data_IF_989629374276
#
_entry.id   IF_989629374276
#
_cell.length_a   1.000
_cell.length_b   1.000
_cell.length_c   1.000
_cell.angle_alpha   90.00
_cell.angle_beta   90.00
_cell.angle_gamma   90.00
#
_symmetry.space_group_name_H-M   'P 1'
#
loop_
_entity.id
_entity.type
_entity.pdbx_description
1 polymer ?
#
# COMPACT_ATOMS: atom_id res chain seq x y z
N UNK A 1 21.82 -10.02 -11.40
CA UNK A 1 21.45 -10.26 -10.21
C UNK A 1 19.93 -9.04 -10.11
N UNK A 2 19.20 -9.47 -9.49
CA UNK A 2 17.85 -8.79 -9.55
C UNK A 2 17.67 -8.14 -8.75
N UNK A 3 17.43 -6.49 -9.56
CA UNK A 3 17.65 -5.42 -8.76
C UNK A 3 16.16 -5.29 -7.99
N UNK A 4 16.26 -5.07 -6.84
CA UNK A 4 15.15 -4.94 -5.88
C UNK A 4 14.58 -3.39 -5.60
N UNK A 5 13.75 -3.10 -5.70
CA UNK A 5 13.17 -1.42 -5.15
C UNK A 5 12.86 -1.21 -4.12
N UNK A 6 11.91 -2.21 -3.25
CA UNK A 6 12.13 -2.26 -1.79
C UNK A 6 13.00 -3.04 -1.40
N UNK A 7 13.58 -2.68 0.04
CA UNK A 7 14.57 -3.37 0.86
C UNK A 7 14.10 -2.96 2.46
N UNK A 8 14.86 -4.09 2.59
CA UNK A 8 14.79 -3.60 4.98
C UNK A 8 14.88 -2.00 5.26
N UNK A 9 15.42 -1.54 4.11
CA UNK A 9 16.22 0.08 4.80
C UNK A 9 15.05 0.90 4.14
N UNK A 10 14.62 0.99 2.69
CA UNK A 10 14.05 1.44 2.36
C UNK A 10 13.21 0.58 1.29
N UNK A 11 11.93 1.77 0.72
CA UNK A 11 11.31 1.16 0.08
C UNK A 11 10.18 2.26 -0.41
N UNK A 12 9.29 1.86 -1.28
CA UNK A 12 8.15 2.95 -1.28
C UNK A 12 6.76 1.37 -2.02
N UNK A 13 5.91 2.02 -1.49
CA UNK A 13 4.08 1.29 -1.61
C UNK A 13 3.42 2.42 -2.55
N UNK A 14 2.91 1.67 -3.57
CA UNK A 14 1.75 2.48 -3.49
C UNK A 14 0.52 2.07 -3.09
N UNK A 15 -0.64 3.04 -2.75
CA UNK A 15 -1.92 2.74 -2.12
C UNK A 15 -3.32 3.43 -3.11
N UNK A 16 -3.88 2.54 -2.81
CA UNK A 16 -5.41 2.74 -3.15
C UNK A 16 -6.51 2.98 -2.74
N UNK A 17 -7.55 3.67 -2.15
CA UNK A 17 -8.34 3.25 -1.38
C UNK A 17 -9.88 3.43 -2.53
N UNK A 18 -10.46 2.79 -2.40
CA UNK A 18 -11.88 2.45 -3.56
C UNK A 18 -13.04 2.34 -2.36
N UNK A 19 -14.37 2.29 -3.00
CA UNK A 19 -15.35 1.64 -2.55
C UNK A 19 -15.67 0.69 -3.38
N UNK A 20 -16.25 0.11 -2.71
CA UNK A 20 -16.76 -1.29 -3.45
C UNK A 20 -18.48 -1.82 -2.63
N UNK A 21 -19.54 -1.43 -2.93
CA UNK A 21 -20.82 -1.61 -2.10
C UNK A 21 -21.17 -0.62 -0.84
N UNK A 22 -20.85 -0.90 0.14
CA UNK A 22 -21.27 -0.44 1.56
C UNK A 22 -19.66 -0.25 1.60
N UNK A 23 -18.26 -1.04 1.38
CA UNK A 23 -17.06 -1.28 2.17
C UNK A 23 -16.30 -0.40 1.55
N UNK A 24 -15.18 0.40 2.40
CA UNK A 24 -14.27 0.51 1.92
C UNK A 24 -12.72 0.35 2.04
N UNK A 25 -12.16 0.07 1.01
CA UNK A 25 -10.77 -0.76 0.29
C UNK A 25 -10.05 0.11 0.45
N UNK A 26 -8.65 -0.71 1.27
CA UNK A 26 -7.70 0.00 1.13
C UNK A 26 -6.45 -0.60 0.73
N UNK A 27 -5.87 -0.48 -0.12
CA UNK A 27 -4.80 -1.29 -0.85
C UNK A 27 -3.02 -1.41 -0.76
N UNK A 28 -2.42 -1.79 -0.40
CA UNK A 28 -0.62 -2.01 -0.37
C UNK A 28 -0.57 -2.39 -1.64
N UNK A 29 -0.01 -1.78 -2.56
CA UNK A 29 0.34 -2.91 -4.21
C UNK A 29 1.30 -3.79 -4.01
N UNK A 30 2.44 -2.85 -3.59
CA UNK A 30 3.78 -3.86 -3.58
C UNK A 30 4.60 -5.01 -2.71
N UNK A 31 3.32 -5.47 -1.45
CA UNK A 31 2.62 -6.22 -0.11
C UNK A 31 1.69 -6.77 -0.62
N UNK A 32 0.56 -6.70 -1.57
CA UNK A 32 -0.32 -7.67 -1.65
C UNK A 32 -1.51 -7.17 -0.33
N UNK A 33 -1.26 -6.29 0.95
CA UNK A 33 -2.03 -5.80 2.06
C UNK A 33 -3.49 -4.99 1.89
N UNK A 34 -4.10 -6.09 1.88
CA UNK A 34 -5.92 -5.50 1.42
C UNK A 34 -6.07 -4.91 3.25
N UNK A 35 -7.00 -3.64 3.76
CA UNK A 35 -7.64 -3.64 4.95
C UNK A 35 -8.74 -2.77 4.45
N UNK A 36 -10.00 -3.41 5.64
CA UNK A 36 -11.02 -2.68 5.09
C UNK A 36 -11.55 -1.66 6.45
N UNK A 37 -12.36 -0.76 6.04
CA UNK A 37 -13.10 -0.16 6.82
C UNK A 37 -14.55 0.54 7.02
N UNK A 38 -15.30 1.18 7.78
CA UNK A 38 -16.13 1.55 7.32
C UNK A 38 -16.35 3.08 6.48
N UNK A 39 -15.48 3.68 7.17
CA UNK A 39 -15.00 4.70 6.46
C UNK A 39 -13.63 4.59 5.47
N UNK A 40 -13.17 5.69 4.32
CA UNK A 40 -12.13 5.52 3.36
C UNK A 40 -11.04 6.13 5.01
N UNK A 41 -11.46 7.04 5.95
CA UNK A 41 -10.09 7.20 6.32
C UNK A 41 -9.53 6.07 7.52
N UNK A 42 -10.85 5.41 7.79
CA UNK A 42 -10.52 4.46 9.22
C UNK A 42 -9.44 3.03 8.00
N UNK A 43 -9.88 2.79 6.46
CA UNK A 43 -9.50 1.42 5.64
C UNK A 43 -8.24 2.35 5.59
N UNK A 44 -7.59 3.52 4.94
CA UNK A 44 -6.62 3.74 4.99
C UNK A 44 -5.42 3.93 6.09
N UNK A 45 -5.82 4.24 7.40
CA UNK A 45 -4.99 3.86 8.86
C UNK A 45 -5.09 2.86 8.78
N UNK A 46 -5.59 1.86 8.92
CA UNK A 46 -5.48 0.45 9.10
C UNK A 46 -4.50 0.11 8.15
N UNK A 47 -4.41 0.24 6.77
CA UNK A 47 -3.70 -0.01 5.89
C UNK A 47 -2.24 0.65 5.84
N UNK A 48 -1.71 1.60 6.53
CA UNK A 48 -0.75 2.48 6.92
C UNK A 48 0.02 1.48 7.88
N UNK A 49 -0.80 0.94 9.49
CA UNK A 49 -0.29 0.65 10.28
C UNK A 49 -0.04 -1.17 10.27
N UNK A 50 -0.72 -1.28 8.94
CA UNK A 50 -0.74 -3.41 8.67
C UNK A 50 0.96 -2.60 7.32
N UNK A 51 1.38 -1.93 6.60
CA UNK A 51 2.06 -1.64 5.96
C UNK A 51 3.35 -1.73 7.00
N UNK A 52 3.40 -0.73 7.81
CA UNK A 52 4.33 0.04 8.83
C UNK A 52 4.95 -2.13 9.73
N UNK A 53 3.55 -2.03 10.27
CA UNK A 53 3.85 -3.57 10.73
C UNK A 53 4.53 -4.73 10.00
N UNK A 54 3.82 -4.96 8.58
CA UNK A 54 5.29 -5.55 7.42
C UNK A 54 6.41 -5.64 7.89
N UNK A 55 6.37 -4.38 7.10
CA UNK A 55 8.13 -3.88 7.31
C UNK A 55 8.98 -3.92 8.33
N UNK A 56 8.18 -3.81 9.61
CA UNK A 56 9.07 -4.19 10.77
C UNK A 56 9.14 -5.42 10.74
N UNK A 57 8.20 -6.75 10.98
CA UNK A 57 8.50 -7.96 11.03
C UNK A 57 9.31 -8.34 10.09
N UNK A 58 9.73 -8.21 8.49
CA UNK A 58 10.32 -8.40 7.89
C UNK A 58 11.77 -7.94 8.55
N UNK A 59 11.78 -6.84 8.88
CA UNK A 59 13.18 -5.81 9.63
C UNK A 59 13.81 -6.97 10.70
N UNK A 60 13.09 -7.16 11.44
CA UNK A 60 13.41 -8.28 12.40
C UNK A 60 13.60 -9.60 12.28
N UNK A 61 13.17 -10.29 11.18
CA UNK A 61 13.36 -11.39 11.01
C UNK A 61 14.87 -11.66 9.84
N UNK A 62 15.14 -10.41 9.78
CA UNK A 62 16.22 -10.20 8.58
C UNK A 62 15.52 -10.82 7.18
N UNK A 63 14.31 -10.74 6.51
CA UNK A 63 13.95 -10.75 5.86
C UNK A 63 14.59 -11.09 4.18
N UNK A 64 14.80 -12.00 3.38
CA UNK A 64 15.28 -11.43 2.36
C UNK A 64 14.17 -10.77 1.30
N UNK A 65 14.80 -10.13 0.34
CA UNK A 65 13.94 -8.34 -0.17
C UNK A 65 12.67 -8.96 -1.19
N UNK A 66 12.74 -10.40 -1.37
CA UNK A 66 11.59 -10.59 -2.12
C UNK A 66 10.13 -10.53 -1.81
N UNK A 67 10.16 -10.70 -0.17
CA UNK A 67 9.01 -10.45 0.23
C UNK A 67 8.58 -9.13 0.70
N UNK A 68 9.11 -8.32 0.05
CA UNK A 68 8.79 -6.58 -0.12
C UNK A 68 8.85 -6.08 -1.26
N UNK A 69 8.63 -7.24 -2.48
CA UNK A 69 8.55 -7.02 -4.18
C UNK A 69 8.04 -8.02 -4.46
N UNK A 70 6.55 -8.10 -3.59
CA UNK A 70 5.64 -9.17 -4.06
C UNK A 70 4.95 -8.94 -5.91
N UNK A 71 4.62 -9.95 -6.38
CA UNK A 71 3.85 -9.78 -8.05
C UNK A 71 3.05 -9.11 -7.52
N UNK A 72 2.27 -7.84 -7.83
CA UNK A 72 1.34 -6.63 -7.79
C UNK A 72 0.19 -7.75 -8.03
N UNK A 73 -1.34 -7.76 -7.72
CA UNK A 73 -2.54 -7.98 -8.08
C UNK A 73 -3.05 -7.45 -9.14
N UNK A 74 -3.12 -7.63 -10.34
CA UNK A 74 -3.20 -6.93 -11.47
C UNK A 74 -4.80 -6.36 -11.76
N UNK A 75 -5.94 -7.09 -10.27
CA UNK A 75 -7.00 -5.86 -10.24
C UNK A 75 -6.79 -4.71 -9.84
N UNK A 76 -6.15 -4.56 -8.82
CA UNK A 76 -5.56 -3.60 -7.91
C UNK A 76 -4.44 -2.42 -8.93
N UNK A 77 -3.69 -3.46 -9.38
CA UNK A 77 -2.68 -2.43 -10.39
C UNK A 77 -3.68 -1.21 -12.00
N UNK A 78 -4.70 -2.20 -12.21
CA UNK A 78 -5.58 -1.73 -12.94
C UNK A 78 -6.58 -0.71 -12.34
N UNK A 79 -7.07 -0.70 -10.92
CA UNK A 79 -7.67 0.39 -10.47
C UNK A 79 -6.83 1.53 -10.11
N UNK A 80 -5.51 1.17 -9.67
CA UNK A 80 -4.76 2.48 -9.61
C UNK A 80 -4.46 3.13 -10.47
N UNK A 81 -3.85 2.53 -11.65
CA UNK A 81 -3.38 3.33 -12.94
C UNK A 81 -4.67 4.07 -13.35
N UNK A 82 -5.80 3.51 -13.66
CA UNK A 82 -7.10 3.79 -14.17
C UNK A 82 -7.43 5.70 -12.88
N UNK A 83 -7.47 5.04 -11.59
CA UNK A 83 -6.98 6.67 -10.80
C UNK A 83 -5.89 7.73 -11.01
N UNK A 84 -4.66 7.34 -11.46
CA UNK A 84 -3.57 8.25 -11.93
C UNK A 84 -4.31 9.00 -13.19
N UNK A 85 -4.28 8.30 -14.37
CA UNK A 85 -4.89 9.08 -15.27
C UNK A 85 -6.35 9.53 -15.47
N UNK A 86 -7.29 9.41 -14.34
CA UNK A 86 -8.31 10.35 -14.06
C UNK A 86 -9.04 9.56 -15.18
N UNK A 87 -9.21 8.69 -15.57
CA UNK A 87 -10.11 7.59 -16.04
C UNK A 87 -10.64 7.13 -15.31
N UNK A 88 -12.09 6.62 -15.60
CA UNK A 88 -13.24 6.14 -15.17
C UNK A 88 -12.76 4.52 -14.80
N UNK A 89 -13.01 4.43 -13.16
CA UNK A 89 -12.42 3.55 -12.64
C UNK A 89 -14.12 2.67 -12.56
N UNK A 90 -13.69 1.10 -12.36
CA UNK A 90 -14.77 0.42 -11.59
C UNK A 90 -15.35 0.81 -10.44
N UNK A 91 -14.30 1.60 -9.58
CA UNK A 91 -14.85 1.44 -8.58
C UNK A 91 -14.37 3.09 -8.07
N UNK A 92 -15.67 3.72 -7.08
CA UNK A 92 -15.12 4.73 -6.89
C UNK A 92 -14.30 5.38 -5.89
N UNK A 93 -13.03 5.99 -6.50
CA UNK A 93 -11.85 6.06 -5.62
C UNK A 93 -11.59 7.27 -4.78
N UNK A 94 -11.56 7.14 -3.52
CA UNK A 94 -11.45 8.22 -2.51
C UNK A 94 -9.96 9.13 -2.94
N UNK A 95 -8.86 7.85 -2.66
CA UNK A 95 -7.39 8.74 -2.79
C UNK A 95 -6.65 7.52 -2.74
N UNK A 96 -5.42 7.89 -3.80
CA UNK A 96 -4.49 7.18 -4.10
C UNK A 96 -3.14 7.58 -4.20
N UNK A 97 -1.75 7.46 -3.53
CA UNK A 97 -0.31 7.87 -4.20
C UNK A 97 0.52 6.91 -3.88
N UNK A 98 1.70 7.26 -3.01
CA UNK A 98 2.52 6.15 -2.49
C UNK A 98 3.33 6.74 -1.00
N UNK A 99 3.61 5.81 -0.08
CA UNK A 99 3.73 5.49 1.12
C UNK A 99 5.71 5.39 1.15
N UNK A 100 6.47 5.94 1.57
CA UNK A 100 7.87 5.56 1.92
C UNK A 100 7.65 5.01 3.16
N UNK A 101 8.84 3.89 2.99
CA UNK A 101 8.97 2.86 3.86
C UNK A 101 10.41 2.50 4.59
N UNK A 102 10.84 4.05 4.55
CA UNK A 102 12.47 4.43 4.90
C UNK A 102 12.55 4.12 6.57
N UNK A 103 14.03 3.56 6.69
CA UNK A 103 14.28 2.99 8.06
C UNK A 103 14.09 4.34 9.09
N UNK A 104 13.97 5.64 8.98
CA UNK A 104 14.78 6.96 9.91
C UNK A 104 13.50 7.92 9.21
N UNK A 105 12.26 7.95 9.08
CA UNK A 105 11.49 8.48 8.91
C UNK A 105 10.12 8.97 9.92
N UNK A 106 10.11 10.05 11.11
CA UNK A 106 8.90 10.22 10.84
C UNK A 106 7.42 10.73 10.47
N UNK A 107 7.57 10.13 9.18
CA UNK A 107 6.98 9.94 8.08
C UNK A 107 5.26 9.75 8.36
N UNK A 108 4.91 9.16 9.68
CA UNK A 108 3.96 8.35 10.30
C UNK A 108 3.07 9.67 11.24
N UNK A 109 4.18 10.54 11.47
CA UNK A 109 3.19 11.17 12.60
C UNK A 109 1.74 12.46 11.56
N UNK A 110 0.85 11.32 11.81
CA UNK A 110 -0.42 11.96 11.45
C UNK A 110 -0.83 13.14 12.94
N UNK A 111 -0.30 14.73 12.04
CA UNK A 111 -0.77 15.48 12.98
C UNK A 111 -1.96 16.47 12.32
#
# INVERSE_FOLDING_TARGET
>A
MVKYSNTLQKGAVRYIVFRERETWYAVGLEFNIVEEGDTPREALLLLFEAIQGYVEAARKMKARPAILNQKIDEEYEKIWRAAQEKKRTKYPVYTSGQLNTSKNSSDFAFV
#
